data_IF_394243954790
#
_entry.id   IF_394243954790
#
_cell.length_a   1.000
_cell.length_b   1.000
_cell.length_c   1.000
_cell.angle_alpha   90.00
_cell.angle_beta   90.00
_cell.angle_gamma   90.00
#
_symmetry.space_group_name_H-M   'P 1'
#
loop_
_entity.id
_entity.type
_entity.pdbx_description
1 polymer ?
#
# COMPACT_ATOMS: atom_id res chain seq x y z
N UNK A 1 -33.73 14.89 21.45
CA UNK A 1 -32.85 15.50 20.08
C UNK A 1 -31.39 15.66 20.18
N UNK A 2 -30.63 14.67 19.91
CA UNK A 2 -28.89 14.52 20.23
C UNK A 2 -28.40 14.43 18.77
N UNK A 3 -29.39 13.97 17.47
CA UNK A 3 -28.81 13.58 16.36
C UNK A 3 -28.16 14.33 15.76
N UNK A 4 -28.31 15.90 15.40
CA UNK A 4 -28.14 16.86 14.92
C UNK A 4 -26.52 17.26 15.08
N UNK A 5 -25.84 17.36 16.29
CA UNK A 5 -24.87 17.61 17.15
C UNK A 5 -23.41 17.11 16.34
N UNK A 6 -24.09 15.71 16.13
CA UNK A 6 -22.36 14.49 15.31
C UNK A 6 -22.59 14.44 14.21
N UNK A 7 -23.79 15.18 13.70
CA UNK A 7 -23.85 15.34 11.68
C UNK A 7 -22.69 16.66 11.30
N UNK A 8 -22.39 17.57 12.12
CA UNK A 8 -21.89 18.53 11.66
C UNK A 8 -20.39 18.17 11.14
N UNK A 9 -19.42 17.22 12.21
CA UNK A 9 -17.99 17.17 11.94
C UNK A 9 -18.04 16.32 11.07
N UNK A 10 -19.09 15.44 10.51
CA UNK A 10 -19.11 14.13 9.56
C UNK A 10 -19.59 14.78 8.25
N UNK A 11 -20.02 15.48 8.13
CA UNK A 11 -20.48 16.47 6.74
C UNK A 11 -19.90 17.42 6.75
N UNK A 12 -19.08 17.88 7.50
CA UNK A 12 -17.95 18.93 7.09
C UNK A 12 -16.61 18.15 6.65
N UNK A 13 -16.35 17.24 7.06
CA UNK A 13 -15.08 16.24 6.47
C UNK A 13 -15.37 15.19 5.49
N UNK A 14 -16.69 15.23 4.88
CA UNK A 14 -17.20 14.50 3.66
C UNK A 14 -16.93 16.06 2.65
N UNK A 15 -17.44 16.88 3.19
CA UNK A 15 -17.64 18.44 1.71
C UNK A 15 -16.04 18.13 2.02
N UNK A 16 -15.00 18.35 2.52
CA UNK A 16 -13.95 18.73 2.40
C UNK A 16 -12.82 17.36 1.77
N UNK A 17 -13.42 16.46 1.88
CA UNK A 17 -12.94 15.36 0.55
C UNK A 17 -13.46 15.72 -0.54
N UNK A 18 -14.72 15.86 -1.15
CA UNK A 18 -15.37 16.29 -2.18
C UNK A 18 -15.16 17.12 -2.47
N UNK A 19 -14.82 18.60 -1.84
CA UNK A 19 -14.27 19.46 -2.60
C UNK A 19 -12.51 19.62 -2.89
N UNK A 20 -12.01 18.37 -1.86
CA UNK A 20 -10.47 18.18 -2.57
C UNK A 20 -10.41 17.63 -3.85
N UNK A 21 -11.49 16.64 -3.75
CA UNK A 21 -11.02 15.74 -5.57
C UNK A 21 -11.52 17.10 -6.37
N UNK A 22 -12.67 18.03 -6.40
CA UNK A 22 -12.86 18.62 -7.05
C UNK A 22 -11.88 19.65 -7.73
N UNK A 23 -11.40 20.37 -6.58
CA UNK A 23 -9.95 21.21 -6.57
C UNK A 23 -8.79 20.29 -7.83
N UNK A 24 -8.45 19.31 -7.65
CA UNK A 24 -7.98 18.40 -8.08
C UNK A 24 -7.94 18.29 -9.42
N UNK A 25 -9.48 17.93 -9.77
CA UNK A 25 -9.24 17.36 -11.41
C UNK A 25 -9.88 18.70 -11.94
N UNK A 26 -10.06 19.92 -11.35
CA UNK A 26 -10.10 21.34 -12.19
C UNK A 26 -8.94 21.55 -12.48
N UNK A 27 -7.50 21.19 -11.63
CA UNK A 27 -6.27 21.26 -11.28
C UNK A 27 -6.03 20.76 -12.97
N UNK A 28 -6.61 19.24 -13.08
CA UNK A 28 -5.93 18.26 -13.79
C UNK A 28 -6.11 18.49 -14.63
N UNK A 29 -7.36 18.96 -15.22
CA UNK A 29 -8.20 19.22 -16.58
C UNK A 29 -7.53 20.90 -17.19
N UNK A 30 -7.14 21.60 -16.17
CA UNK A 30 -6.54 22.63 -16.55
C UNK A 30 -4.88 22.61 -17.16
N UNK A 31 -4.10 21.71 -16.70
CA UNK A 31 -2.66 21.61 -16.90
C UNK A 31 -2.93 20.25 -18.32
N UNK A 32 -3.62 19.48 -18.35
CA UNK A 32 -3.45 18.70 -19.29
C UNK A 32 -4.54 19.05 -20.86
N UNK A 33 -5.05 20.30 -20.32
CA UNK A 33 -5.53 21.31 -21.59
C UNK A 33 -4.73 22.00 -21.79
N UNK A 34 -3.88 22.67 -21.16
CA UNK A 34 -2.69 23.71 -21.46
C UNK A 34 -1.90 23.23 -22.27
N UNK A 35 -1.63 21.50 -21.66
CA UNK A 35 -0.35 20.96 -22.24
C UNK A 35 -0.53 20.78 -23.71
N UNK A 36 -1.80 20.29 -23.92
CA UNK A 36 -2.13 20.41 -25.78
C UNK A 36 -1.65 21.49 -26.32
N UNK A 37 -1.98 22.88 -25.86
CA UNK A 37 -1.34 24.03 -26.57
C UNK A 37 -0.32 24.49 -26.77
N UNK A 38 0.68 23.45 -26.02
CA UNK A 38 2.26 23.51 -26.60
C UNK A 38 2.70 22.64 -27.56
N UNK A 39 1.65 21.82 -28.41
CA UNK A 39 2.49 21.15 -29.45
C UNK A 39 2.57 21.92 -30.75
N UNK A 40 3.74 22.79 -30.69
CA UNK A 40 3.92 23.45 -32.01
C UNK A 40 5.48 23.44 -32.26
N UNK A 41 5.92 24.31 -33.43
CA UNK A 41 7.09 24.17 -33.55
C UNK A 41 7.87 25.63 -33.19
N UNK A 42 6.70 26.53 -33.10
CA UNK A 42 7.30 28.04 -32.75
C UNK A 42 7.46 27.69 -31.31
N UNK A 43 8.77 28.71 -30.78
CA UNK A 43 9.56 29.03 -29.76
C UNK A 43 9.09 28.43 -28.46
N UNK A 44 9.38 28.06 -27.35
CA UNK A 44 9.02 27.20 -26.14
C UNK A 44 7.92 28.11 -24.87
N UNK A 45 7.78 29.58 -25.46
CA UNK A 45 7.24 30.06 -24.54
C UNK A 45 6.02 31.26 -25.02
N UNK A 46 6.06 31.48 -26.52
CA UNK A 46 5.84 32.67 -27.08
C UNK A 46 4.56 32.58 -27.46
N UNK A 47 3.68 31.49 -27.72
CA UNK A 47 2.27 31.68 -28.15
C UNK A 47 1.32 30.56 -27.92
N UNK A 48 0.51 30.54 -26.95
CA UNK A 48 -0.74 29.38 -26.80
C UNK A 48 -1.40 28.99 -27.81
N UNK A 49 -1.60 28.01 -28.89
CA UNK A 49 -2.13 28.43 -30.01
C UNK A 49 -3.62 27.47 -29.61
N UNK A 50 -4.69 28.11 -29.09
CA UNK A 50 -5.87 27.68 -28.58
C UNK A 50 -6.67 27.02 -29.78
N UNK A 51 -6.23 27.38 -31.12
CA UNK A 51 -6.98 26.72 -32.25
C UNK A 51 -6.35 25.18 -32.54
N UNK A 52 -5.22 25.20 -31.99
CA UNK A 52 -5.06 23.56 -32.16
C UNK A 52 -5.37 22.82 -30.80
N UNK A 53 -5.73 23.47 -29.68
CA UNK A 53 -6.16 22.24 -28.98
C UNK A 53 -7.67 21.85 -29.32
N UNK A 54 -8.30 22.13 -29.61
CA UNK A 54 -10.10 22.64 -30.42
C UNK A 54 -9.53 21.53 -31.21
N UNK A 55 -8.45 21.52 -32.34
CA UNK A 55 -8.37 20.49 -33.52
C UNK A 55 -7.98 19.07 -33.04
N UNK A 56 -7.18 18.90 -31.76
CA UNK A 56 -6.98 17.59 -31.34
C UNK A 56 -8.34 17.45 -30.17
N UNK A 57 -8.70 18.21 -30.04
CA UNK A 57 -10.27 17.56 -29.23
C UNK A 57 -11.14 17.19 -29.99
N UNK A 58 -11.64 17.32 -31.45
CA UNK A 58 -12.80 17.58 -32.36
C UNK A 58 -11.65 16.35 -33.50
N UNK A 59 -10.82 15.76 -33.17
CA UNK A 59 -9.98 14.71 -34.17
C UNK A 59 -9.98 15.32 -35.36
N UNK A 60 -10.19 16.29 -36.23
CA UNK A 60 -9.97 17.20 -37.01
C UNK A 60 -8.85 16.32 -38.32
N UNK A 61 -7.83 15.94 -37.73
CA UNK A 61 -6.27 15.85 -38.54
C UNK A 61 -6.46 14.37 -38.64
N UNK A 62 -7.24 13.48 -37.97
CA UNK A 62 -7.25 12.07 -37.47
C UNK A 62 -6.50 11.38 -36.46
N UNK A 63 -6.87 10.37 -35.80
CA UNK A 63 -6.09 9.37 -34.73
C UNK A 63 -5.05 8.91 -35.59
N UNK A 64 -3.60 9.25 -35.16
CA UNK A 64 -2.37 8.12 -35.30
C UNK A 64 -1.86 7.82 -33.92
N UNK A 65 -1.61 6.63 -33.23
CA UNK A 65 -1.30 6.42 -32.34
C UNK A 65 0.48 6.82 -31.94
N UNK A 66 1.09 7.56 -32.99
CA UNK A 66 2.44 7.74 -32.63
C UNK A 66 2.52 9.38 -32.80
N UNK A 67 1.75 10.17 -33.20
CA UNK A 67 1.74 11.47 -33.34
C UNK A 67 0.61 12.47 -32.54
N UNK A 68 -0.85 11.53 -32.40
CA UNK A 68 -1.70 12.54 -31.35
C UNK A 68 -1.19 12.58 -30.39
N UNK A 69 -1.89 13.54 -29.33
CA UNK A 69 -1.83 13.79 -27.89
C UNK A 69 -2.90 13.71 -27.37
N UNK A 70 -3.85 12.91 -28.40
CA UNK A 70 -5.68 12.64 -27.98
C UNK A 70 -5.61 11.56 -27.02
N UNK A 71 -4.50 10.52 -26.72
CA UNK A 71 -4.06 9.62 -25.53
C UNK A 71 -4.61 10.19 -24.35
N UNK A 72 -3.40 11.16 -24.00
CA UNK A 72 -3.61 11.94 -22.47
C UNK A 72 -4.94 12.22 -22.28
N UNK A 73 -5.86 12.61 -23.41
CA UNK A 73 -7.12 13.24 -22.63
C UNK A 73 -8.02 12.13 -22.50
N UNK A 74 -8.00 11.04 -23.23
CA UNK A 74 -8.63 9.30 -22.61
C UNK A 74 -8.15 9.21 -21.20
N UNK A 75 -6.43 9.35 -21.22
CA UNK A 75 -5.93 8.70 -19.63
C UNK A 75 -6.48 10.42 -18.81
N UNK A 76 -7.21 11.52 -19.09
CA UNK A 76 -7.76 12.07 -18.03
C UNK A 76 -8.89 12.00 -17.78
N UNK A 77 -9.61 11.49 -18.82
CA UNK A 77 -11.33 10.80 -18.53
C UNK A 77 -11.24 9.50 -17.49
N UNK A 78 -10.52 8.55 -18.07
CA UNK A 78 -9.87 7.44 -17.02
C UNK A 78 -9.24 7.81 -15.95
N UNK A 79 -8.68 8.45 -15.60
CA UNK A 79 -8.28 9.43 -14.30
C UNK A 79 -9.06 10.09 -13.38
N UNK A 80 -10.24 10.51 -13.98
CA UNK A 80 -11.32 11.75 -13.59
C UNK A 80 -12.39 10.76 -13.12
N UNK A 81 -12.62 9.70 -14.18
CA UNK A 81 -13.45 8.24 -13.67
C UNK A 81 -12.95 7.69 -11.71
N UNK A 82 -11.59 7.54 -12.22
CA UNK A 82 -11.24 6.89 -10.86
C UNK A 82 -11.28 7.75 -9.53
N UNK A 83 -10.71 8.88 -9.70
CA UNK A 83 -10.90 10.17 -8.36
C UNK A 83 -12.42 10.22 -8.20
N UNK A 84 -13.60 10.15 -8.57
CA UNK A 84 -14.72 10.49 -8.30
C UNK A 84 -15.44 9.00 -7.89
N UNK A 85 -14.25 7.40 -8.12
CA UNK A 85 -15.10 6.32 -7.20
C UNK A 85 -14.41 6.72 -5.83
N UNK A 86 -13.32 7.09 -5.19
CA UNK A 86 -12.29 7.84 -4.42
C UNK A 86 -13.41 7.88 -3.21
N UNK A 87 -14.69 8.71 -3.53
CA UNK A 87 -15.45 9.19 -1.89
C UNK A 87 -16.87 8.45 -1.97
N UNK A 88 -17.19 8.06 -3.17
CA UNK A 88 -17.95 6.71 -3.13
C UNK A 88 -17.42 5.80 -2.46
N UNK A 89 -15.95 4.90 -2.26
CA UNK A 89 -15.70 4.42 -1.62
C UNK A 89 -15.57 4.70 -0.33
N UNK A 90 -15.10 5.93 0.23
CA UNK A 90 -15.24 6.45 1.19
C UNK A 90 -16.66 6.20 2.01
N UNK A 91 -17.32 6.71 1.31
CA UNK A 91 -18.84 6.77 2.16
C UNK A 91 -19.34 5.36 2.16
N UNK A 92 -19.47 4.66 1.17
CA UNK A 92 -20.05 3.38 1.17
C UNK A 92 -19.71 2.32 1.85
N UNK A 93 -18.68 2.13 1.92
CA UNK A 93 -18.11 1.13 3.11
C UNK A 93 -17.80 1.96 4.32
N UNK A 94 -18.75 0.86 5.24
CA UNK A 94 -18.34 1.79 7.02
C UNK A 94 -17.41 0.98 7.51
N UNK A 95 -16.10 0.92 7.68
CA UNK A 95 -15.19 0.69 8.14
C UNK A 95 -15.80 -0.70 9.58
N UNK A 96 -17.17 -0.37 10.11
CA UNK A 96 -17.30 -1.64 11.09
C UNK A 96 -17.47 -2.50 10.44
N UNK A 97 -17.24 -3.34 9.71
CA UNK A 97 -17.46 -4.53 8.85
C UNK A 97 -15.99 -4.67 8.06
N UNK A 98 -15.06 -4.66 8.87
CA UNK A 98 -13.47 -5.19 8.49
C UNK A 98 -13.20 -6.63 9.08
N UNK A 99 -13.95 -6.22 10.32
CA UNK A 99 -12.64 -7.06 11.90
C UNK A 99 -13.96 -8.81 11.47
N UNK A 100 -14.76 -8.66 11.11
CA UNK A 100 -15.89 -10.04 12.15
C UNK A 100 -16.45 -10.63 10.95
N UNK A 101 -16.34 -10.63 9.47
CA UNK A 101 -17.01 -11.14 8.55
C UNK A 101 -16.23 -11.51 7.70
N UNK A 102 -15.54 -12.72 6.99
CA UNK A 102 -14.63 -13.13 6.18
C UNK A 102 -15.42 -13.24 4.40
N UNK A 103 -16.57 -12.98 4.27
CA UNK A 103 -17.30 -13.10 3.05
C UNK A 103 -16.89 -11.65 2.38
N UNK A 104 -16.35 -10.22 2.38
CA UNK A 104 -16.58 -9.15 1.54
C UNK A 104 -15.09 -9.22 0.56
N UNK A 105 -14.86 -10.19 -0.15
CA UNK A 105 -14.21 -10.14 -0.91
C UNK A 105 -14.26 -8.95 -2.12
N UNK A 106 -15.62 -8.39 -2.31
CA UNK A 106 -15.57 -7.23 -3.07
C UNK A 106 -14.72 -6.34 -3.30
N UNK A 107 -14.66 -5.31 -1.36
CA UNK A 107 -13.84 -4.35 -1.16
C UNK A 107 -12.62 -4.26 -1.41
N UNK A 108 -11.72 -4.99 -0.82
CA UNK A 108 -10.50 -5.93 -1.26
C UNK A 108 -10.04 -6.21 -2.60
N UNK A 109 -10.93 -6.59 -3.47
CA UNK A 109 -10.47 -6.52 -5.14
C UNK A 109 -10.85 -5.14 -5.80
N UNK A 110 -11.80 -4.53 -5.18
CA UNK A 110 -12.25 -3.09 -6.07
C UNK A 110 -11.31 -2.33 -5.95
N UNK A 111 -10.23 -2.56 -4.39
CA UNK A 111 -9.37 -1.60 -3.95
C UNK A 111 -8.05 -2.14 -5.09
N UNK A 112 -8.08 -3.04 -5.34
CA UNK A 112 -6.99 -3.70 -6.04
C UNK A 112 -6.80 -3.57 -7.24
N UNK A 113 -8.18 -3.67 -8.13
CA UNK A 113 -8.53 -3.14 -9.27
C UNK A 113 -8.15 -1.45 -9.17
N UNK A 114 -7.87 -0.82 -8.53
CA UNK A 114 -8.31 0.87 -8.52
C UNK A 114 -6.70 1.00 -8.27
N UNK A 115 -6.01 0.73 -7.51
CA UNK A 115 -4.28 0.45 -7.61
C UNK A 115 -3.62 -0.20 -9.25
N UNK A 116 -4.20 -1.18 -9.42
CA UNK A 116 -4.36 -1.82 -10.81
C UNK A 116 -4.04 -0.60 -12.03
N UNK A 117 -5.69 0.36 -12.55
CA UNK A 117 -5.43 0.64 -13.49
C UNK A 117 -4.67 2.14 -12.93
N UNK A 118 -4.49 2.12 -12.06
CA UNK A 118 -3.47 3.72 -11.73
C UNK A 118 -2.07 3.26 -12.10
N UNK A 119 -1.34 2.14 -11.84
CA UNK A 119 -0.26 1.55 -12.36
C UNK A 119 -0.25 1.39 -13.89
N UNK A 120 -1.64 1.06 -14.40
CA UNK A 120 -1.34 0.96 -15.85
C UNK A 120 -1.07 2.10 -17.09
N UNK A 121 -2.20 3.29 -16.45
CA UNK A 121 -2.02 4.84 -16.23
C UNK A 121 -0.41 5.42 -16.28
N UNK A 122 0.46 4.77 -15.51
CA UNK A 122 1.57 5.24 -15.24
C UNK A 122 2.56 4.69 -16.24
N UNK A 123 1.96 3.43 -16.62
CA UNK A 123 3.14 2.98 -17.41
C UNK A 123 2.62 2.78 -19.14
N UNK A 124 1.48 3.13 -19.51
CA UNK A 124 0.82 3.43 -20.55
C UNK A 124 1.46 5.29 -21.12
N UNK A 125 1.93 5.79 -19.96
CA UNK A 125 2.45 7.38 -20.17
C UNK A 125 4.28 7.11 -20.43
N UNK A 126 4.15 6.03 -20.11
CA UNK A 126 5.97 5.31 -20.62
C UNK A 126 6.16 4.83 -21.86
N UNK A 127 4.89 4.25 -22.29
CA UNK A 127 4.74 3.50 -23.45
C UNK A 127 4.86 4.41 -24.61
N UNK A 128 3.94 5.26 -24.39
CA UNK A 128 3.37 6.54 -25.48
C UNK A 128 4.88 7.75 -25.37
N UNK A 129 5.59 7.99 -24.19
CA UNK A 129 6.85 8.45 -24.86
C UNK A 129 7.72 8.10 -25.46
N UNK A 130 7.84 6.22 -25.52
CA UNK A 130 8.74 5.69 -26.32
C UNK A 130 7.49 5.24 -27.47
N UNK A 131 6.47 5.92 -27.70
CA UNK A 131 6.16 5.95 -29.51
C UNK A 131 6.40 7.52 -29.96
N UNK A 132 6.55 8.51 -29.49
CA UNK A 132 6.57 9.59 -29.38
C UNK A 132 8.74 10.02 -29.64
N UNK A 133 9.54 8.83 -29.32
CA UNK A 133 10.60 8.90 -29.45
C UNK A 133 11.10 8.58 -31.16
N UNK A 134 9.80 7.57 -31.68
CA UNK A 134 10.45 7.26 -33.44
C UNK A 134 10.42 8.55 -34.27
N UNK A 135 9.72 9.28 -33.79
CA UNK A 135 9.73 10.93 -34.43
C UNK A 135 10.47 12.07 -33.71
N UNK A 136 11.83 12.12 -33.96
CA UNK A 136 12.71 13.12 -33.20
C UNK A 136 12.02 14.54 -32.98
N UNK A 137 11.28 14.87 -34.37
CA UNK A 137 10.63 16.25 -34.45
C UNK A 137 9.77 16.32 -32.91
N UNK A 138 9.28 15.07 -32.82
CA UNK A 138 7.52 15.37 -31.53
C UNK A 138 8.45 15.18 -30.06
N UNK A 139 9.63 15.18 -29.91
CA UNK A 139 10.34 14.98 -28.99
C UNK A 139 10.98 16.36 -28.50
N UNK A 140 10.91 17.10 -29.41
CA UNK A 140 11.30 18.92 -29.68
C UNK A 140 10.17 19.50 -28.81
N UNK A 141 8.97 19.60 -29.00
CA UNK A 141 7.81 19.63 -28.17
C UNK A 141 7.74 19.63 -27.17
N UNK A 142 7.68 20.83 -26.33
CA UNK A 142 7.62 21.25 -24.81
C UNK A 142 6.64 20.63 -24.84
N UNK A 143 5.02 20.94 -24.85
CA UNK A 143 3.81 20.30 -24.61
C UNK A 143 4.01 18.40 -24.57
N UNK A 144 5.06 17.74 -25.33
CA UNK A 144 5.29 16.53 -24.90
C UNK A 144 5.65 15.74 -23.57
N UNK A 145 6.04 16.74 -22.74
CA UNK A 145 7.37 17.01 -21.50
C UNK A 145 6.34 16.96 -20.86
N UNK A 146 5.64 17.84 -20.61
CA UNK A 146 4.79 18.65 -20.00
C UNK A 146 3.43 17.98 -19.29
N UNK A 147 2.99 17.24 -20.70
CA UNK A 147 1.68 16.24 -20.56
C UNK A 147 2.63 14.79 -20.06
N UNK A 148 3.70 14.46 -20.54
CA UNK A 148 4.21 12.94 -19.33
C UNK A 148 4.31 13.33 -18.17
N UNK A 149 4.87 14.80 -17.49
CA UNK A 149 5.36 15.07 -16.07
C UNK A 149 4.22 15.11 -15.67
N UNK A 150 2.80 16.19 -16.33
CA UNK A 150 1.54 16.27 -15.55
C UNK A 150 1.16 14.73 -15.24
N UNK A 151 0.78 14.04 -16.11
CA UNK A 151 0.55 12.49 -16.01
C UNK A 151 0.86 11.32 -15.13
N UNK A 152 2.49 11.50 -14.57
CA UNK A 152 2.77 11.00 -14.09
C UNK A 152 2.68 11.72 -12.41
N UNK A 153 3.03 12.92 -12.34
CA UNK A 153 2.52 14.10 -10.85
C UNK A 153 0.86 13.57 -10.55
N UNK A 154 0.20 13.51 -11.75
CA UNK A 154 -1.41 13.42 -11.30
C UNK A 154 -1.57 12.16 -10.92
N UNK A 155 -1.07 11.28 -11.16
CA UNK A 155 -1.04 9.43 -10.98
C UNK A 155 -0.78 9.32 -9.52
N UNK A 156 0.43 10.14 -8.97
CA UNK A 156 0.90 10.05 -7.49
C UNK A 156 -0.08 10.52 -6.33
N UNK A 157 -0.46 11.83 -7.00
CA UNK A 157 -1.34 12.71 -6.39
C UNK A 157 -2.75 11.93 -6.17
N UNK A 158 -3.02 11.23 -6.83
CA UNK A 158 -4.51 10.76 -6.41
C UNK A 158 -4.07 9.57 -6.18
N UNK A 159 -3.13 8.78 -5.82
CA UNK A 159 -2.85 7.85 -5.07
C UNK A 159 -2.54 8.10 -3.91
N UNK A 160 -2.01 9.15 -3.56
CA UNK A 160 -1.98 9.79 -2.41
C UNK A 160 -2.86 10.49 -1.33
N UNK A 161 -3.85 10.81 -2.49
CA UNK A 161 -5.18 11.19 -1.74
C UNK A 161 -6.34 9.47 -1.32
N UNK A 162 -5.71 8.86 -2.19
CA UNK A 162 -6.30 7.33 -1.94
C UNK A 162 -5.63 6.69 -0.61
N UNK A 163 -4.80 6.91 -0.08
CA UNK A 163 -3.91 6.41 0.34
C UNK A 163 -4.40 7.50 1.90
N UNK A 164 -4.18 8.09 1.93
CA UNK A 164 -5.09 9.20 2.86
C UNK A 164 -6.08 9.57 3.31
N UNK A 165 -7.02 8.91 1.95
CA UNK A 165 -8.39 8.98 2.87
C UNK A 165 -8.72 7.55 3.39
N UNK A 166 -7.86 6.39 2.94
CA UNK A 166 -8.14 5.09 3.79
C UNK A 166 -7.48 5.14 4.99
N UNK A 167 -5.76 6.02 5.21
CA UNK A 167 -5.61 6.04 6.75
C UNK A 167 -6.68 6.78 8.01
N UNK A 168 -7.02 7.59 6.69
CA UNK A 168 -8.20 8.33 8.07
C UNK A 168 -9.27 8.06 8.25
N UNK A 169 -9.63 6.48 7.75
CA UNK A 169 -10.65 5.61 7.81
C UNK A 169 -10.41 4.77 8.77
N UNK A 170 -8.94 4.49 8.80
CA UNK A 170 -8.46 3.60 9.65
C UNK A 170 -8.38 4.32 11.31
N UNK A 171 -7.63 5.37 11.14
CA UNK A 171 -7.93 6.19 12.28
C UNK A 171 -8.84 6.67 13.12
N UNK A 172 -10.11 6.59 12.52
CA UNK A 172 -11.15 7.04 13.01
C UNK A 172 -11.93 5.44 13.59
N UNK A 173 -11.67 4.83 12.71
CA UNK A 173 -12.20 3.27 13.21
C UNK A 173 -11.57 2.82 14.83
N UNK A 174 -10.31 3.10 14.82
CA UNK A 174 -9.36 2.86 16.20
C UNK A 174 -9.58 3.83 17.15
N UNK A 175 -10.19 4.83 17.03
CA UNK A 175 -10.54 6.39 17.37
C UNK A 175 -12.16 5.59 18.48
N UNK A 176 -12.61 5.24 17.77
CA UNK A 176 -13.99 4.98 18.06
C UNK A 176 -14.02 2.90 18.71
N UNK A 177 -13.12 2.43 18.52
CA UNK A 177 -13.05 1.27 19.56
C UNK A 177 -12.37 1.65 20.75
N UNK A 178 -11.60 2.30 20.62
CA UNK A 178 -10.79 2.57 21.92
C UNK A 178 -11.91 3.28 23.15
N UNK A 179 -13.28 4.36 22.67
CA UNK A 179 -13.66 5.05 23.72
C UNK A 179 -14.98 3.87 24.37
N UNK A 180 -14.81 2.75 23.51
CA UNK A 180 -16.15 1.40 23.52
C UNK A 180 -15.45 0.23 24.91
N UNK A 181 -14.29 0.57 24.63
CA UNK A 181 -13.04 -0.61 25.56
C UNK A 181 -12.19 0.39 27.07
N UNK A 182 -12.56 1.71 27.06
CA UNK A 182 -12.39 2.47 28.66
C UNK A 182 -12.48 1.19 29.82
N UNK A 183 -11.75 0.63 30.02
CA UNK A 183 -11.88 -0.01 31.78
C UNK A 183 -12.32 0.83 32.86
N UNK A 184 -12.55 1.86 33.01
CA UNK A 184 -12.17 2.72 34.23
C UNK A 184 -13.85 3.03 34.20
N UNK A 185 -14.67 2.63 33.92
CA UNK A 185 -16.20 3.03 34.32
C UNK A 185 -16.88 1.72 34.63
N UNK A 186 -16.22 0.40 35.49
CA UNK A 186 -17.35 -0.31 36.40
C UNK A 186 -17.53 0.03 37.79
N UNK A 187 -16.51 1.12 38.46
CA UNK A 187 -16.01 1.38 39.75
C UNK A 187 -16.68 2.54 40.16
N UNK A 188 -17.75 3.10 39.24
CA UNK A 188 -18.84 4.07 40.18
C UNK A 188 -20.29 3.51 40.40
N UNK A 189 -20.78 2.62 40.17
CA UNK A 189 -22.29 1.70 40.73
C UNK A 189 -22.37 1.11 41.61
N UNK A 190 -21.24 0.93 42.75
CA UNK A 190 -21.26 0.11 44.03
C UNK A 190 -20.83 0.53 45.09
N UNK A 191 -21.18 2.34 45.31
CA UNK A 191 -20.70 3.15 46.30
C UNK A 191 -22.13 3.00 46.82
N UNK A 192 -23.38 2.43 46.55
CA UNK A 192 -24.31 2.68 47.51
C UNK A 192 -24.94 1.76 48.58
N UNK A 193 -24.65 1.05 48.53
CA UNK A 193 -25.01 -0.46 49.80
C UNK A 193 -23.62 -0.20 50.94
N UNK A 194 -23.49 0.98 51.84
CA UNK A 194 -22.93 0.85 53.23
C UNK A 194 -24.06 0.68 54.46
N UNK A 195 -25.01 -0.30 54.35
CA UNK A 195 -25.35 -1.14 55.46
C UNK A 195 -24.84 -1.20 56.56
N UNK A 196 -24.50 -0.40 57.69
CA UNK A 196 -23.72 -0.76 58.92
C UNK A 196 -24.46 -1.55 59.71
N UNK A 197 -23.87 -2.63 60.32
CA UNK A 197 -24.33 -3.54 61.28
C UNK A 197 -23.06 -4.32 61.96
N UNK A 198 -22.86 -3.41 63.34
CA UNK A 198 -21.62 -4.12 63.91
C UNK A 198 -21.58 -5.59 64.78
N UNK A 199 -20.94 -6.09 64.87
CA UNK A 199 -20.68 -7.33 65.33
C UNK A 199 -19.49 -7.81 65.52
N UNK A 200 -18.35 -8.01 66.38
CA UNK A 200 -17.90 -9.27 67.14
C UNK A 200 -16.71 -9.61 66.65
N UNK A 201 -15.65 -9.17 67.70
CA UNK A 201 -14.63 -10.15 67.95
C UNK A 201 -13.39 -10.70 67.44
N UNK A 202 -11.70 -10.20 67.62
CA UNK A 202 -10.66 -11.05 67.78
C UNK A 202 -10.34 -12.15 67.20
N UNK A 203 -8.91 -12.24 66.44
CA UNK A 203 -7.74 -13.21 66.72
C UNK A 203 -6.72 -12.66 66.42
N UNK A 204 -5.41 -12.64 66.98
CA UNK A 204 -4.14 -12.06 66.30
C UNK A 204 -3.67 -13.14 65.27
N UNK A 205 -2.12 -12.74 64.89
CA UNK A 205 -0.96 -13.87 64.44
C UNK A 205 -1.08 -14.85 63.73
N UNK A 206 -0.29 -14.69 62.78
CA UNK A 206 1.18 -15.29 62.49
C UNK A 206 1.69 -15.05 60.94
N UNK A 207 3.05 -14.60 61.29
CA UNK A 207 3.55 -14.38 60.62
C UNK A 207 3.88 -15.81 59.87
N UNK A 208 4.69 -16.40 58.50
CA UNK A 208 4.37 -18.02 58.17
C UNK A 208 5.50 -17.54 57.08
N UNK A 209 7.06 -17.26 57.29
CA UNK A 209 8.42 -17.69 56.68
C UNK A 209 8.22 -19.38 55.94
N UNK A 210 8.31 -19.50 54.70
CA UNK A 210 9.12 -20.81 54.58
C UNK A 210 8.31 -21.04 53.16
N UNK A 211 9.20 -21.17 52.12
CA UNK A 211 10.35 -22.23 51.82
C UNK A 211 10.79 -21.44 50.44
N UNK A 212 12.79 -21.37 50.75
CA UNK A 212 13.27 -21.45 49.95
C UNK A 212 13.37 -22.35 48.89
N UNK A 213 13.22 -22.06 47.50
CA UNK A 213 13.82 -23.46 46.59
C UNK A 213 13.86 -22.63 45.39
N UNK A 214 15.26 -22.43 45.65
CA UNK A 214 16.00 -21.96 45.15
C UNK A 214 16.78 -23.04 43.74
N UNK A 215 16.02 -22.78 43.35
CA UNK A 215 16.59 -23.28 41.96
C UNK A 215 17.75 -22.58 40.92
N UNK A 216 18.85 -23.10 41.46
CA UNK A 216 20.27 -23.27 40.33
C UNK A 216 19.35 -23.86 39.12
N UNK A 217 18.99 -22.57 38.20
CA UNK A 217 18.90 -23.25 36.47
C UNK A 217 20.59 -22.03 36.51
N UNK A 218 21.37 -22.56 35.99
CA UNK A 218 22.35 -22.39 35.45
C UNK A 218 21.57 -21.72 34.31
N UNK A 219 22.44 -20.80 33.61
CA UNK A 219 21.92 -20.74 31.51
C UNK A 219 22.06 -22.08 31.09
N UNK A 220 21.29 -23.05 30.88
CA UNK A 220 21.51 -24.38 29.80
C UNK A 220 21.29 -23.38 28.47
N UNK A 221 22.91 -23.20 27.88
CA UNK A 221 23.07 -22.91 26.69
C UNK A 221 22.05 -23.75 26.19
N UNK A 222 20.80 -23.22 25.63
CA UNK A 222 19.82 -24.01 24.86
C UNK A 222 20.31 -24.12 23.96
N UNK A 223 20.34 -25.46 22.65
CA UNK A 223 21.22 -25.59 21.46
C UNK A 223 20.77 -24.56 20.71
N UNK A 224 21.34 -23.76 19.89
CA UNK A 224 21.14 -23.10 18.47
C UNK A 224 20.09 -23.85 17.84
N UNK A 225 19.85 -25.31 17.79
CA UNK A 225 19.29 -25.74 16.64
C UNK A 225 17.65 -25.75 17.62
N UNK A 226 18.00 -25.74 19.17
CA UNK A 226 16.12 -25.99 19.51
C UNK A 226 15.48 -24.23 19.48
N UNK A 227 16.69 -23.02 19.57
CA UNK A 227 15.89 -21.91 19.28
C UNK A 227 15.35 -22.19 17.55
N UNK A 228 16.69 -22.43 16.51
CA UNK A 228 16.02 -22.38 15.46
C UNK A 228 14.64 -23.63 15.29
N UNK A 229 14.48 -24.51 15.53
CA UNK A 229 13.20 -25.64 15.87
C UNK A 229 11.93 -25.02 16.64
N UNK A 230 12.05 -23.74 17.03
CA UNK A 230 11.09 -23.01 17.38
C UNK A 230 10.67 -21.99 16.56
N UNK A 231 11.95 -21.48 15.81
CA UNK A 231 11.62 -20.58 15.24
C UNK A 231 11.22 -21.03 13.84
N UNK A 232 11.54 -22.14 12.98
CA UNK A 232 11.14 -22.52 12.09
C UNK A 232 9.73 -23.51 12.16
N UNK A 233 8.90 -23.31 14.10
CA UNK A 233 7.56 -23.72 14.17
C UNK A 233 6.91 -22.35 14.08
N UNK A 234 7.26 -21.27 14.07
CA UNK A 234 6.41 -20.02 13.93
C UNK A 234 6.42 -20.09 12.50
N UNK A 235 7.20 -20.65 11.71
CA UNK A 235 7.42 -20.37 10.28
C UNK A 235 6.20 -21.17 9.60
N UNK A 236 6.18 -22.34 10.32
CA UNK A 236 5.31 -23.45 9.68
C UNK A 236 3.87 -22.77 10.72
N UNK A 237 3.67 -22.07 11.27
CA UNK A 237 2.22 -21.91 11.41
C UNK A 237 1.89 -20.94 10.47
N UNK A 238 2.78 -20.16 9.86
CA UNK A 238 2.20 -18.96 8.40
C UNK A 238 2.85 -19.64 7.17
N UNK A 239 2.54 -21.05 6.65
CA UNK A 239 2.86 -21.84 5.97
C UNK A 239 2.00 -21.66 5.06
N UNK A 240 0.66 -21.21 4.73
CA UNK A 240 0.03 -20.87 3.64
C UNK A 240 0.77 -19.88 2.87
N UNK A 241 0.78 -18.40 3.86
CA UNK A 241 1.53 -17.67 3.03
C UNK A 241 3.18 -17.95 2.14
N UNK A 242 3.73 -18.66 2.76
CA UNK A 242 4.94 -18.74 2.45
C UNK A 242 4.84 -19.73 1.22
N UNK A 243 3.94 -20.72 1.28
CA UNK A 243 3.58 -21.29 -0.02
C UNK A 243 3.38 -20.91 -1.15
N UNK A 244 2.28 -19.65 -1.35
CA UNK A 244 2.16 -18.63 -1.80
C UNK A 244 3.01 -17.86 -2.76
N UNK A 245 4.03 -17.75 -1.28
CA UNK A 245 5.06 -16.38 -1.89
C UNK A 245 6.11 -17.31 -2.72
N UNK A 246 6.17 -18.95 -2.82
CA UNK A 246 7.05 -19.65 -2.92
C UNK A 246 6.73 -20.10 -4.64
N UNK A 247 5.14 -20.37 -4.93
CA UNK A 247 4.97 -20.97 -6.58
C UNK A 247 4.78 -19.65 -6.78
N UNK A 248 5.05 -18.50 -6.31
CA UNK A 248 5.52 -16.88 -7.50
C UNK A 248 7.09 -16.78 -7.84
N UNK A 249 8.13 -17.45 -6.77
CA UNK A 249 9.21 -17.43 -7.03
C UNK A 249 9.30 -18.91 -7.90
N UNK A 250 8.77 -19.88 -8.52
CA UNK A 250 8.71 -20.92 -9.23
C UNK A 250 8.81 -20.65 -10.45
N UNK A 251 7.41 -19.86 -10.79
CA UNK A 251 7.04 -19.58 -11.72
C UNK A 251 7.66 -17.97 -12.41
N UNK A 252 8.48 -16.96 -10.99
CA UNK A 252 9.26 -15.93 -11.88
C UNK A 252 10.37 -16.42 -12.28
N UNK A 253 11.17 -17.12 -11.62
CA UNK A 253 12.29 -18.19 -11.92
C UNK A 253 12.18 -19.04 -12.84
N UNK A 254 11.00 -19.73 -13.55
CA UNK A 254 11.18 -20.50 -14.60
C UNK A 254 10.85 -18.96 -16.43
N UNK A 255 10.36 -18.36 -15.93
CA UNK A 255 10.63 -17.10 -16.64
C UNK A 255 11.81 -16.11 -16.64
N UNK A 256 12.30 -15.85 -15.78
CA UNK A 256 13.59 -15.38 -15.85
C UNK A 256 14.92 -16.15 -16.51
N UNK A 257 14.21 -17.75 -16.41
CA UNK A 257 15.77 -18.72 -17.01
C UNK A 257 15.53 -18.69 -19.03
N UNK A 258 14.29 -18.27 -19.26
CA UNK A 258 14.00 -17.76 -20.75
C UNK A 258 14.29 -17.38 -21.22
N UNK A 259 14.49 -15.80 -20.69
CA UNK A 259 14.99 -14.36 -21.02
C UNK A 259 16.13 -14.54 -21.76
N UNK A 260 17.53 -14.74 -21.51
CA UNK A 260 18.75 -15.05 -22.04
C UNK A 260 18.49 -15.78 -23.33
N UNK A 261 17.26 -16.83 -23.80
CA UNK A 261 17.30 -17.92 -25.18
C UNK A 261 16.75 -16.61 -25.75
N UNK A 262 15.36 -15.80 -25.51
CA UNK A 262 14.79 -15.28 -26.33
C UNK A 262 15.30 -13.67 -26.71
N UNK A 263 16.62 -13.34 -25.69
CA UNK A 263 17.60 -12.33 -26.31
C UNK A 263 18.27 -13.02 -27.28
N UNK A 264 19.32 -14.27 -26.92
CA UNK A 264 19.66 -14.80 -27.86
C UNK A 264 19.09 -14.90 -29.38
N UNK A 265 17.79 -15.18 -29.45
CA UNK A 265 17.07 -15.35 -30.65
C UNK A 265 16.99 -13.72 -31.72
N UNK A 266 16.56 -13.02 -31.18
CA UNK A 266 16.44 -11.71 -31.28
C UNK A 266 17.50 -11.04 -32.23
N UNK A 267 18.80 -11.51 -31.20
CA UNK A 267 19.93 -10.77 -31.54
C UNK A 267 20.40 -11.75 -32.86
N UNK A 268 20.15 -13.04 -33.50
CA UNK A 268 19.93 -13.68 -34.79
C UNK A 268 19.12 -13.59 -35.56
N UNK A 269 17.72 -12.66 -35.11
CA UNK A 269 17.33 -12.07 -36.03
C UNK A 269 17.24 -10.99 -36.84
N UNK A 270 18.19 -10.17 -36.20
CA UNK A 270 18.97 -8.78 -36.52
C UNK A 270 20.15 -9.39 -37.60
N UNK A 271 20.80 -10.59 -37.51
CA UNK A 271 22.11 -10.82 -38.07
C UNK A 271 21.27 -11.23 -39.69
N UNK A 272 20.60 -11.98 -39.58
CA UNK A 272 20.33 -13.48 -40.37
C UNK A 272 19.07 -12.95 -41.12
N UNK A 273 18.54 -11.91 -41.00
CA UNK A 273 16.92 -11.68 -41.82
C UNK A 273 16.52 -10.42 -41.85
N UNK A 274 16.47 -9.44 -43.06
CA UNK A 274 15.97 -8.18 -42.85
C UNK A 274 14.62 -8.12 -43.27
N UNK A 275 13.81 -8.96 -42.28
CA UNK A 275 12.36 -9.05 -42.81
C UNK A 275 12.20 -8.74 -40.94
N UNK A 276 11.48 -7.59 -41.36
CA UNK A 276 10.61 -6.45 -39.90
C UNK A 276 10.08 -6.77 -39.18
N UNK A 277 9.13 -7.66 -39.75
CA UNK A 277 7.83 -8.70 -39.02
C UNK A 277 8.44 -9.76 -38.09
N UNK A 278 9.11 -10.43 -38.23
CA UNK A 278 9.71 -11.63 -37.44
C UNK A 278 10.59 -10.93 -36.53
N UNK A 279 10.88 -9.97 -36.50
CA UNK A 279 11.80 -8.57 -35.63
C UNK A 279 10.81 -8.45 -34.49
N UNK A 280 9.58 -7.54 -35.27
CA UNK A 280 8.56 -7.18 -33.74
C UNK A 280 8.13 -8.60 -33.57
N UNK A 281 7.37 -9.47 -33.84
CA UNK A 281 7.30 -10.57 -33.27
C UNK A 281 7.99 -11.20 -32.14
N UNK A 282 9.21 -11.43 -32.21
CA UNK A 282 10.84 -11.85 -31.00
C UNK A 282 10.54 -10.99 -30.36
N UNK A 283 10.21 -9.46 -30.28
CA UNK A 283 10.49 -8.07 -29.32
C UNK A 283 9.24 -8.12 -28.33
N UNK A 284 7.60 -7.83 -28.99
CA UNK A 284 6.59 -8.99 -28.41
C UNK A 284 7.04 -9.95 -27.30
N UNK A 285 7.14 -10.84 -27.89
CA UNK A 285 7.23 -11.79 -27.21
C UNK A 285 8.16 -11.74 -25.87
N UNK A 286 9.71 -10.87 -26.31
CA UNK A 286 10.31 -10.66 -25.11
C UNK A 286 9.76 -9.36 -24.05
N UNK A 287 9.11 -8.70 -24.46
CA UNK A 287 8.77 -7.85 -23.91
C UNK A 287 7.38 -8.27 -22.80
N UNK A 288 6.55 -9.56 -23.36
CA UNK A 288 5.63 -9.70 -22.18
C UNK A 288 6.41 -10.87 -21.40
N UNK A 289 7.16 -11.23 -21.75
CA UNK A 289 8.19 -12.48 -20.78
C UNK A 289 8.89 -11.15 -19.55
N UNK A 290 9.26 -10.43 -19.95
CA UNK A 290 9.68 -9.14 -18.90
C UNK A 290 9.15 -8.85 -18.33
N UNK A 291 7.83 -8.14 -18.59
CA UNK A 291 6.68 -8.10 -18.14
C UNK A 291 6.34 -9.09 -16.95
N UNK A 292 5.78 -10.62 -17.06
CA UNK A 292 5.94 -11.78 -16.22
C UNK A 292 6.69 -11.71 -15.43
N UNK A 293 8.16 -11.32 -15.82
CA UNK A 293 9.12 -11.89 -14.81
C UNK A 293 9.50 -10.26 -14.04
N UNK A 294 8.71 -8.96 -14.48
CA UNK A 294 8.88 -7.98 -13.20
C UNK A 294 7.17 -8.08 -12.49
N UNK A 295 6.07 -8.48 -12.85
CA UNK A 295 5.11 -8.85 -12.17
C UNK A 295 5.20 -9.51 -11.20
N UNK A 296 5.69 -11.37 -11.79
CA UNK A 296 5.86 -12.08 -10.65
C UNK A 296 6.73 -12.08 -9.62
N UNK A 297 7.91 -11.17 -10.16
CA UNK A 297 8.80 -11.54 -8.84
C UNK A 297 8.52 -9.87 -8.19
N UNK A 298 7.82 -9.12 -8.48
CA UNK A 298 7.11 -8.02 -7.67
C UNK A 298 5.95 -8.83 -6.38
N UNK A 299 5.21 -9.62 -7.45
CA UNK A 299 4.01 -10.34 -5.79
C UNK A 299 5.12 -11.48 -4.86
N UNK A 300 6.14 -11.87 -5.55
CA UNK A 300 6.98 -12.61 -4.36
C UNK A 300 7.75 -11.89 -3.43
N UNK A 301 8.32 -10.56 -4.02
CA UNK A 301 8.58 -9.90 -2.94
C UNK A 301 7.79 -9.08 -2.18
N UNK A 302 6.65 -9.08 -2.56
CA UNK A 302 5.27 -8.46 -1.76
C UNK A 302 5.17 -9.65 -0.88
N UNK A 303 4.69 -10.80 -1.13
CA UNK A 303 4.30 -11.87 -0.46
C UNK A 303 5.40 -12.23 1.02
N UNK A 304 6.47 -11.94 0.52
CA UNK A 304 7.64 -12.62 1.32
C UNK A 304 7.58 -11.64 2.66
N UNK A 305 8.14 -10.44 2.07
CA UNK A 305 7.87 -9.14 3.27
C UNK A 305 6.99 -8.97 3.89
N UNK A 306 5.65 -9.20 3.23
CA UNK A 306 4.58 -9.84 4.27
C UNK A 306 4.74 -10.51 5.27
N UNK A 307 5.31 -12.04 4.64
CA UNK A 307 4.83 -12.97 5.60
C UNK A 307 5.79 -12.63 6.93
N UNK A 308 7.33 -12.26 6.22
CA UNK A 308 8.59 -11.40 7.27
C UNK A 308 7.82 -10.88 8.52
N UNK A 309 7.44 -9.63 7.91
CA UNK A 309 6.18 -8.77 9.04
C UNK A 309 5.60 -9.86 10.23
N UNK A 310 4.60 -10.45 9.32
CA UNK A 310 4.10 -11.05 9.88
C UNK A 310 4.58 -12.16 11.20
N UNK A 311 5.61 -12.52 11.07
CA UNK A 311 6.65 -12.92 11.53
C UNK A 311 7.17 -12.60 12.86
N UNK A 312 7.53 -11.29 12.58
CA UNK A 312 8.15 -10.59 13.34
C UNK A 312 7.37 -10.17 13.78
N UNK A 313 6.21 -9.54 14.09
CA UNK A 313 5.25 -9.35 14.59
C UNK A 313 4.84 -10.15 16.21
N UNK A 314 4.99 -11.48 15.53
CA UNK A 314 4.70 -12.35 16.74
C UNK A 314 5.75 -12.96 17.83
N UNK A 315 6.74 -12.82 17.05
CA UNK A 315 8.19 -13.16 17.73
C UNK A 315 8.14 -12.07 18.69
N UNK A 316 7.74 -10.68 18.34
CA UNK A 316 7.60 -9.08 19.40
C UNK A 316 7.11 -9.53 20.36
N UNK A 317 5.32 -10.09 20.00
CA UNK A 317 4.17 -10.35 21.11
C UNK A 317 4.92 -11.19 22.04
N UNK A 318 5.63 -12.46 21.19
CA UNK A 318 5.79 -13.80 22.37
C UNK A 318 7.08 -13.13 23.52
N UNK A 319 8.17 -12.40 23.07
CA UNK A 319 9.19 -11.97 23.65
C UNK A 319 8.67 -11.09 24.74
N UNK A 320 8.10 -10.40 24.23
CA UNK A 320 7.32 -8.97 25.26
C UNK A 320 6.45 -9.35 26.15
N UNK A 321 5.63 -10.71 26.19
CA UNK A 321 5.07 -11.41 26.99
C UNK A 321 5.85 -12.19 27.93
N UNK A 322 7.00 -12.51 27.57
CA UNK A 322 7.49 -13.48 28.27
C UNK A 322 8.54 -12.71 29.29
N UNK A 323 8.67 -11.71 28.55
CA UNK A 323 9.33 -10.25 29.83
C UNK A 323 8.59 -9.83 30.83
N UNK A 324 6.95 -9.15 30.27
CA UNK A 324 6.10 -8.83 31.38
C UNK A 324 5.67 -10.09 32.65
N UNK A 325 6.00 -11.51 31.97
CA UNK A 325 5.63 -12.23 32.98
C UNK A 325 7.26 -12.70 34.01
N UNK A 326 8.15 -12.09 33.78
CA UNK A 326 9.53 -12.38 34.81
C UNK A 326 9.74 -11.57 35.94
N UNK A 327 9.81 -12.29 37.35
CA UNK A 327 9.97 -11.22 38.17
C UNK A 327 10.50 -9.64 38.52
N UNK A 328 10.04 -8.99 39.15
CA UNK A 328 10.39 -7.71 39.77
C UNK A 328 11.68 -7.96 39.98
N UNK A 329 12.72 -8.62 40.57
CA UNK A 329 13.98 -9.22 40.92
C UNK A 329 14.86 -9.04 39.52
N UNK A 330 14.53 -9.18 38.75
CA UNK A 330 15.42 -9.62 37.25
C UNK A 330 15.39 -7.75 36.87
N UNK A 331 13.90 -6.98 37.24
CA UNK A 331 14.41 -5.88 36.47
C UNK A 331 15.16 -4.69 37.65
N UNK A 332 15.51 -5.46 38.83
CA UNK A 332 16.37 -4.43 39.66
C UNK A 332 17.68 -4.61 39.38
N UNK A 333 17.92 -5.77 38.75
CA UNK A 333 19.82 -5.59 38.19
C UNK A 333 20.12 -5.51 36.76
N UNK A 334 18.95 -5.57 35.87
CA UNK A 334 19.46 -4.77 34.41
C UNK A 334 18.22 -3.50 34.57
N UNK A 335 19.56 -2.32 34.26
CA UNK A 335 19.18 -1.28 33.97
C UNK A 335 18.01 -0.80 32.77
N UNK A 336 16.50 -0.98 32.86
CA UNK A 336 15.63 -0.98 31.73
C UNK A 336 15.94 -0.24 30.69
N UNK A 337 17.09 1.13 30.74
CA UNK A 337 17.40 1.91 29.39
C UNK A 337 18.03 0.58 28.24
N UNK A 338 18.99 0.22 28.83
CA UNK A 338 19.77 -1.16 27.54
C UNK A 338 19.06 -1.92 27.11
N UNK A 339 18.12 -2.63 27.82
CA UNK A 339 17.17 -3.77 27.33
C UNK A 339 16.21 -2.86 26.28
N UNK A 340 15.10 -1.96 26.22
CA UNK A 340 14.50 -1.33 25.41
C UNK A 340 15.35 -0.55 24.17
N UNK A 341 16.67 -0.29 24.54
CA UNK A 341 17.54 0.24 23.66
C UNK A 341 18.41 -0.72 22.78
N UNK A 342 18.44 -2.07 22.73
CA UNK A 342 18.83 -2.72 22.51
C UNK A 342 17.91 -3.40 21.29
N UNK A 343 16.80 -3.66 21.67
CA UNK A 343 15.35 -3.84 21.37
C UNK A 343 15.06 -3.05 20.21
N UNK A 344 15.47 -1.95 20.44
CA UNK A 344 15.08 -0.83 18.52
C UNK A 344 16.39 -0.75 17.83
N UNK A 345 17.48 -1.30 18.24
CA UNK A 345 18.87 -1.07 17.79
C UNK A 345 19.53 -2.74 16.53
N UNK A 346 18.96 -3.31 16.65
CA UNK A 346 18.99 -4.82 16.83
C UNK A 346 17.89 -5.24 15.29
N UNK A 347 16.99 -4.73 15.10
CA UNK A 347 15.91 -4.66 14.41
C UNK A 347 15.88 -3.52 13.09
#
# INVERSE_FOLDING_TARGET
MPTFLILTPFCSRFLCVVLLCFSLFIFDLSVTVLSLGFYDDHRPFSNLNISRIWDYISLKDGYSFISSPFDFLLLLLLRSLLLFFVPVIYFRFPTTLQRDNPEEILPKFLNFLLIGLQICNFSFSLIKLLAFSEFEKQLHFIGVWLSIIWNIVSFICVHALYEFCLFRKLCLSRYSNLDSTSPYHPLLNNSDNLNINNGGTSSNFSSLNGHQQTSNLLPLRVSTWEHIRYLLGYCLYVWNWLLVGFLFLVIYASARVFVPLYTAQVISGIVHTRDVHQFFESVLFMSLLLLIVTLFGGLRAGTLNYTTAQINLLMRRDLFSSIISQEIAFFDQAQTGEILFSFNFRL
#
